data_IF_591105412060
#
_entry.id   IF_591105412060
#
_cell.length_a   1.000
_cell.length_b   1.000
_cell.length_c   1.000
_cell.angle_alpha   90.00
_cell.angle_beta   90.00
_cell.angle_gamma   90.00
#
_symmetry.space_group_name_H-M   'P 1'
#
loop_
_entity.id
_entity.type
_entity.pdbx_description
1 polymer ?
#
# COMPACT_ATOMS: atom_id res chain seq x y z
N UNK A 1 8.53 3.39 8.34
CA UNK A 1 7.30 4.14 7.78
C UNK A 1 6.42 2.74 7.16
N UNK A 2 5.40 2.74 7.03
CA UNK A 2 4.95 2.09 5.93
C UNK A 2 4.84 3.19 4.70
N UNK A 3 4.56 3.15 3.52
CA UNK A 3 4.09 3.80 2.60
C UNK A 3 2.80 3.54 2.95
N UNK A 4 1.87 5.07 2.47
CA UNK A 4 0.73 5.02 2.50
C UNK A 4 0.15 6.75 2.97
N UNK A 5 -0.52 6.64 2.46
CA UNK A 5 -1.56 8.05 2.34
C UNK A 5 -3.11 7.88 2.50
N UNK A 6 -4.26 8.73 2.18
CA UNK A 6 -5.38 8.80 2.09
C UNK A 6 -5.93 7.81 0.69
N UNK A 7 -6.64 6.70 0.95
CA UNK A 7 -7.33 6.04 -0.23
C UNK A 7 -8.70 7.57 -0.68
N UNK A 8 -8.62 7.42 -2.24
CA UNK A 8 -9.77 7.93 -2.57
C UNK A 8 -10.74 7.47 -2.85
N UNK A 9 -12.05 8.13 -2.83
CA UNK A 9 -13.50 7.54 -2.86
C UNK A 9 -13.61 6.93 -4.26
N UNK A 10 -13.73 4.98 -3.66
CA UNK A 10 -14.28 4.46 -4.27
C UNK A 10 -12.79 3.74 -5.30
N UNK A 11 -11.64 4.07 -4.73
CA UNK A 11 -10.41 3.45 -4.96
C UNK A 11 -10.42 2.09 -4.52
N UNK A 12 -9.82 1.01 -4.93
CA UNK A 12 -9.54 0.13 -4.31
C UNK A 12 -8.35 -0.04 -3.42
N UNK A 13 -8.18 -0.67 -2.44
CA UNK A 13 -6.66 -0.91 -1.20
C UNK A 13 -5.48 -0.49 -2.10
N UNK A 14 -5.46 -2.09 -3.14
CA UNK A 14 -4.47 -2.66 -3.50
C UNK A 14 -3.84 -1.18 -4.64
N UNK A 15 -5.21 -0.57 -5.59
CA UNK A 15 -4.75 0.29 -6.13
C UNK A 15 -4.14 2.13 -5.75
N UNK A 16 -4.53 2.17 -4.18
CA UNK A 16 -4.09 3.30 -3.85
C UNK A 16 -2.71 2.47 -3.38
N UNK A 17 -2.09 1.36 -2.50
CA UNK A 17 -1.10 1.34 -2.34
C UNK A 17 0.04 1.26 -3.40
N UNK A 18 -0.68 0.24 -4.73
CA UNK A 18 0.34 0.53 -5.97
C UNK A 18 0.98 2.07 -6.31
N UNK A 19 -0.17 3.09 -6.12
CA UNK A 19 0.23 4.64 -5.95
C UNK A 19 1.11 4.99 -5.71
N UNK A 20 0.79 4.84 -3.68
CA UNK A 20 1.64 5.01 -2.88
C UNK A 20 3.19 4.23 -2.97
N UNK A 21 3.48 3.09 -3.28
CA UNK A 21 4.42 2.58 -3.73
C UNK A 21 5.56 3.09 -5.12
N UNK A 22 4.90 3.56 -6.06
CA UNK A 22 5.54 4.54 -6.61
C UNK A 22 5.80 6.03 -6.71
N UNK A 23 4.66 6.64 -5.79
CA UNK A 23 5.08 7.92 -5.41
C UNK A 23 6.47 8.00 -4.68
N UNK A 24 5.92 7.38 -2.88
CA UNK A 24 7.47 7.23 -2.02
C UNK A 24 8.68 6.49 -2.31
N UNK A 25 8.59 5.77 -3.17
CA UNK A 25 9.57 4.50 -2.92
C UNK A 25 9.80 4.14 -5.03
N UNK A 26 9.68 4.64 -5.62
CA UNK A 26 9.49 4.63 -6.88
C UNK A 26 9.51 3.21 -7.70
N UNK A 27 8.81 2.93 -6.89
CA UNK A 27 8.51 1.01 -7.13
C UNK A 27 7.04 0.66 -7.25
N UNK A 28 7.12 0.34 -8.65
CA UNK A 28 5.78 -0.10 -9.46
C UNK A 28 5.34 -1.64 -9.43
N UNK A 29 4.42 -1.72 -8.95
CA UNK A 29 3.71 -3.28 -8.61
C UNK A 29 2.46 -2.97 -8.82
N UNK A 30 1.99 -4.22 -9.95
CA UNK A 30 0.41 -4.41 -10.37
C UNK A 30 -0.49 -4.59 -9.25
N UNK A 31 -1.77 -4.08 -9.21
CA UNK A 31 -2.09 -3.92 -7.83
C UNK A 31 -2.45 -5.60 -7.93
N UNK A 32 -2.98 -6.40 -8.88
CA UNK A 32 -3.72 -7.75 -8.78
C UNK A 32 -1.93 -9.05 -8.11
N UNK A 33 -0.91 -7.70 -7.92
CA UNK A 33 -0.49 -8.40 -7.23
C UNK A 33 0.57 -8.73 -5.84
N UNK A 34 -0.50 -7.43 -5.35
CA UNK A 34 -0.76 -7.29 -3.96
C UNK A 34 -1.67 -8.00 -2.82
N UNK A 35 -0.97 -8.47 -1.69
CA UNK A 35 -1.71 -9.43 -1.14
C UNK A 35 -1.82 -8.20 0.08
N UNK A 36 -3.17 -8.75 0.71
CA UNK A 36 -2.95 -8.31 2.37
C UNK A 36 -2.03 -9.11 3.16
N UNK A 37 -0.92 -8.32 4.22
CA UNK A 37 -0.37 -8.44 5.06
C UNK A 37 -0.86 -7.87 6.61
N UNK A 38 -0.83 -8.53 7.56
CA UNK A 38 -1.34 -7.29 8.69
C UNK A 38 0.10 -7.94 9.02
N UNK A 39 0.84 -6.45 9.73
CA UNK A 39 2.00 -6.89 10.71
C UNK A 39 1.31 -6.73 12.37
N UNK A 40 1.36 -7.49 12.78
CA UNK A 40 1.05 -7.77 14.66
C UNK A 40 2.12 -6.78 15.29
N UNK A 41 1.62 -6.11 15.91
CA UNK A 41 2.56 -4.92 16.39
C UNK A 41 3.01 -5.82 18.29
N UNK A 42 4.47 -6.36 17.26
CA UNK A 42 4.92 -6.82 19.26
C UNK A 42 5.78 -5.80 19.75
N UNK A 43 4.80 -5.37 20.85
CA UNK A 43 5.10 -4.71 22.02
C UNK A 43 6.77 -5.25 22.90
N UNK A 44 7.72 -4.38 22.47
CA UNK A 44 8.57 -5.04 23.17
C UNK A 44 8.96 -3.73 23.91
#
# INVERSE_FOLDING_TARGET
MQPGGKMEAGEAAESALSRELAEELGLRVEPDRLSAAFAALRNQ
#
